data_IF_567063148958
#
_entry.id   IF_567063148958
#
_cell.length_a   1.000
_cell.length_b   1.000
_cell.length_c   1.000
_cell.angle_alpha   90.00
_cell.angle_beta   90.00
_cell.angle_gamma   90.00
#
_symmetry.space_group_name_H-M   'P 1'
#
loop_
_entity.id
_entity.type
_entity.pdbx_description
1 polymer ?
#
# COMPACT_ATOMS: atom_id res chain seq x y z
N UNK A 1 -30.45 4.05 -61.74
CA UNK A 1 -30.53 2.38 -61.84
C UNK A 1 -30.55 2.65 -59.99
N UNK A 2 -31.55 1.52 -59.78
CA UNK A 2 -31.53 1.41 -57.97
C UNK A 2 -30.33 0.25 -58.03
N UNK A 3 -29.65 -0.02 -56.73
CA UNK A 3 -30.61 -0.63 -55.33
C UNK A 3 -29.34 -1.05 -54.71
N UNK A 4 -30.06 -0.28 -53.73
CA UNK A 4 -29.36 -0.72 -52.25
C UNK A 4 -29.36 -2.12 -51.48
N UNK A 5 -28.07 -2.73 -50.81
CA UNK A 5 -28.80 -3.83 -50.08
C UNK A 5 -27.46 -4.24 -49.31
N UNK A 6 -27.50 -4.05 -47.76
CA UNK A 6 -27.69 -5.04 -46.88
C UNK A 6 -26.83 -6.03 -46.36
N UNK A 7 -26.28 -5.82 -45.12
CA UNK A 7 -25.78 -6.63 -43.46
C UNK A 7 -25.02 -7.81 -44.53
N UNK A 8 -23.69 -7.80 -43.53
CA UNK A 8 -22.93 -8.79 -43.16
C UNK A 8 -23.44 -8.80 -41.74
N UNK A 9 -24.22 -10.59 -41.69
CA UNK A 9 -23.74 -12.10 -41.45
C UNK A 9 -23.27 -11.83 -39.98
N UNK A 10 -24.65 -12.19 -39.60
CA UNK A 10 -24.73 -13.30 -38.62
C UNK A 10 -24.19 -14.85 -38.46
N UNK A 11 -23.47 -15.40 -37.73
CA UNK A 11 -23.46 -16.93 -37.57
C UNK A 11 -22.29 -16.66 -36.36
N UNK A 12 -22.21 -17.96 -35.38
CA UNK A 12 -23.37 -19.17 -35.43
C UNK A 12 -23.00 -19.53 -34.01
N UNK A 13 -24.26 -20.03 -33.54
CA UNK A 13 -24.84 -20.18 -32.14
C UNK A 13 -24.24 -21.76 -31.52
N UNK A 14 -23.80 -21.84 -30.32
CA UNK A 14 -24.42 -23.10 -29.71
C UNK A 14 -23.87 -24.46 -29.62
N UNK A 15 -23.16 -25.12 -28.97
CA UNK A 15 -22.56 -26.65 -28.60
C UNK A 15 -22.88 -26.24 -27.55
N UNK A 16 -23.79 -27.11 -26.45
CA UNK A 16 -23.63 -28.08 -25.49
C UNK A 16 -23.11 -29.21 -24.81
N UNK A 17 -21.87 -29.38 -23.98
CA UNK A 17 -22.13 -30.40 -23.26
C UNK A 17 -21.15 -30.60 -22.09
N UNK A 18 -21.26 -30.94 -20.52
CA UNK A 18 -21.35 -31.53 -19.83
C UNK A 18 -19.76 -32.85 -19.79
N UNK A 19 -19.29 -32.72 -19.53
CA UNK A 19 -17.95 -33.30 -18.83
C UNK A 19 -17.47 -33.19 -17.17
N UNK A 20 -18.46 -34.20 -16.27
CA UNK A 20 -17.88 -34.12 -14.82
C UNK A 20 -16.51 -34.74 -14.73
N UNK A 21 -15.44 -34.20 -14.81
CA UNK A 21 -14.48 -35.40 -13.94
C UNK A 21 -14.63 -35.16 -12.62
N UNK A 22 -15.19 -35.90 -11.59
CA UNK A 22 -14.76 -36.08 -10.19
C UNK A 22 -13.43 -36.35 -10.15
N UNK A 23 -12.34 -36.21 -9.99
CA UNK A 23 -11.38 -37.10 -9.10
C UNK A 23 -11.62 -37.22 -7.67
N UNK A 24 -12.76 -37.82 -7.45
CA UNK A 24 -12.48 -38.28 -5.91
C UNK A 24 -11.34 -38.96 -5.62
N UNK A 25 -10.10 -38.55 -5.17
CA UNK A 25 -9.02 -38.47 -4.61
C UNK A 25 -9.19 -39.12 -3.14
N UNK A 26 -9.82 -39.63 -2.21
CA UNK A 26 -10.13 -40.20 -1.09
C UNK A 26 -8.67 -41.06 -0.68
N UNK A 27 -7.73 -40.56 -0.08
CA UNK A 27 -6.89 -40.95 0.62
C UNK A 27 -6.70 -40.33 2.43
N UNK A 28 -7.27 -41.18 2.85
CA UNK A 28 -7.18 -41.27 4.61
C UNK A 28 -5.78 -41.20 4.89
N UNK A 29 -6.21 -40.66 6.13
CA UNK A 29 -5.39 -40.03 7.13
C UNK A 29 -3.51 -39.38 6.88
N UNK A 30 -4.07 -38.26 7.41
CA UNK A 30 -3.11 -37.77 8.70
C UNK A 30 -3.48 -36.32 9.33
N UNK A 31 -4.11 -36.32 10.49
CA UNK A 31 -4.11 -34.37 11.10
C UNK A 31 -2.90 -33.49 10.50
N UNK A 32 -2.90 -32.75 9.70
CA UNK A 32 -2.18 -31.57 9.40
C UNK A 32 -3.34 -29.91 9.67
N UNK A 33 -3.49 -29.40 10.77
CA UNK A 33 -4.29 -27.99 10.38
C UNK A 33 -3.95 -27.41 9.02
N UNK A 34 -5.07 -27.85 8.39
CA UNK A 34 -5.07 -26.60 6.88
C UNK A 34 -5.60 -25.23 8.13
N UNK A 35 -4.61 -24.68 8.11
CA UNK A 35 -4.06 -22.96 8.56
C UNK A 35 -5.15 -22.86 6.78
N UNK A 36 -6.08 -22.45 6.90
CA UNK A 36 -6.76 -22.21 5.99
C UNK A 36 -6.32 -20.44 6.02
N UNK A 37 -5.35 -19.85 5.55
CA UNK A 37 -4.75 -18.65 6.20
C UNK A 37 -6.00 -17.89 5.28
N UNK A 38 -6.85 -17.40 6.20
CA UNK A 38 -7.99 -16.83 5.61
C UNK A 38 -7.71 -15.49 5.20
N UNK A 39 -8.26 -15.22 3.79
CA UNK A 39 -8.15 -14.35 3.03
C UNK A 39 -8.52 -12.85 3.68
N UNK A 40 -7.41 -11.82 3.25
CA UNK A 40 -7.76 -10.58 3.82
C UNK A 40 -9.55 -9.62 3.58
N UNK A 41 -10.09 -9.42 4.52
CA UNK A 41 -11.43 -8.85 4.40
C UNK A 41 -11.35 -7.41 3.75
N UNK A 42 -11.53 -7.03 2.44
CA UNK A 42 -11.30 -6.10 1.73
C UNK A 42 -12.45 -5.27 2.20
N UNK A 43 -13.53 -4.96 2.94
CA UNK A 43 -13.96 -4.53 3.99
C UNK A 43 -13.49 -3.76 5.66
N UNK A 44 -13.02 -4.47 5.76
CA UNK A 44 -12.00 -4.46 6.77
C UNK A 44 -10.83 -3.51 7.17
N UNK A 45 -10.65 -2.83 8.84
CA UNK A 45 -9.67 -2.59 8.35
C UNK A 45 -8.44 -3.65 8.61
N UNK A 46 -6.86 -3.64 8.12
CA UNK A 46 -6.36 -4.76 8.61
C UNK A 46 -6.08 -5.43 10.17
N UNK A 47 -5.58 -6.42 9.98
CA UNK A 47 -5.34 -7.23 11.43
C UNK A 47 -4.17 -7.14 12.12
N UNK A 48 -4.22 -7.36 13.19
CA UNK A 48 -2.67 -6.92 14.13
C UNK A 48 -1.33 -7.92 13.20
N UNK A 49 -1.96 -8.97 12.86
CA UNK A 49 -1.03 -9.92 12.42
C UNK A 49 -0.61 -9.25 10.76
N UNK A 50 -1.35 -8.52 10.02
CA UNK A 50 -1.42 -7.90 8.37
C UNK A 50 -0.40 -6.78 9.29
N UNK A 51 -0.81 -6.26 10.04
CA UNK A 51 -0.08 -4.81 10.49
C UNK A 51 1.42 -5.08 11.17
N UNK A 52 1.89 -5.80 11.65
CA UNK A 52 2.98 -6.41 12.38
C UNK A 52 3.58 -6.94 10.89
N UNK A 53 3.08 -7.55 10.05
CA UNK A 53 4.02 -7.79 9.14
C UNK A 53 5.02 -7.03 7.89
N UNK A 54 4.56 -5.62 8.10
CA UNK A 54 4.71 -4.11 7.83
C UNK A 54 5.14 -3.03 8.40
N UNK A 55 5.35 -3.84 10.37
CA UNK A 55 5.66 -2.96 11.37
C UNK A 55 4.79 -1.74 11.95
N UNK A 56 3.67 -1.72 11.54
CA UNK A 56 2.58 -0.76 11.92
C UNK A 56 1.87 -1.60 12.63
N UNK A 57 1.98 -3.12 13.67
CA UNK A 57 1.14 -3.17 14.60
C UNK A 57 0.68 -2.63 15.48
N UNK A 58 -0.82 -2.41 16.13
CA UNK A 58 -1.28 -1.45 16.97
C UNK A 58 -1.81 -0.49 16.35
N UNK A 59 -1.58 -0.06 15.12
CA UNK A 59 -2.04 1.18 14.52
C UNK A 59 -3.60 0.98 14.44
N UNK A 60 -4.16 1.55 14.31
CA UNK A 60 -5.52 1.74 14.11
C UNK A 60 -6.09 2.54 12.60
N UNK A 61 -7.57 2.11 12.56
CA UNK A 61 -7.99 2.76 11.26
C UNK A 61 -8.35 4.05 11.42
N UNK A 62 -8.03 5.19 10.08
CA UNK A 62 -8.60 6.43 9.98
C UNK A 62 -10.21 6.87 10.93
N UNK A 63 -11.00 7.36 11.38
CA UNK A 63 -11.60 7.47 12.17
C UNK A 63 -12.83 8.42 11.70
N UNK A 64 -14.37 9.03 11.80
CA UNK A 64 -14.75 9.82 11.28
C UNK A 64 -14.68 9.72 9.68
N UNK A 65 -14.58 8.82 8.82
CA UNK A 65 -14.81 8.76 7.64
C UNK A 65 -16.12 8.00 7.18
N UNK A 66 -17.07 8.44 6.12
CA UNK A 66 -18.31 8.08 5.44
C UNK A 66 -17.89 6.45 4.53
N UNK A 67 -19.61 6.09 4.08
CA UNK A 67 -19.57 5.16 3.61
C UNK A 67 -18.52 3.96 4.04
N UNK A 68 -18.88 2.96 2.47
CA UNK A 68 -17.70 1.80 2.76
C UNK A 68 -16.03 1.72 2.44
N UNK A 69 -15.06 0.82 3.74
CA UNK A 69 -14.00 1.23 3.52
C UNK A 69 -13.72 0.31 2.57
N UNK A 70 -12.14 0.28 1.72
CA UNK A 70 -12.02 -0.39 1.07
C UNK A 70 -10.51 -0.96 1.28
N UNK A 71 -10.17 -2.18 1.02
CA UNK A 71 -8.44 -2.39 1.88
C UNK A 71 -7.87 -3.53 1.11
N UNK A 72 -6.86 -3.58 0.72
CA UNK A 72 -5.82 -4.41 -0.03
C UNK A 72 -4.92 -4.61 0.74
N UNK A 73 -4.26 -5.93 0.89
CA UNK A 73 -2.87 -5.75 1.15
C UNK A 73 -2.16 -6.53 0.21
N UNK A 74 -2.47 -6.44 -1.19
CA UNK A 74 -2.04 -6.81 -2.24
C UNK A 74 -1.34 -5.51 -3.49
N UNK A 75 -0.83 -3.94 -2.25
CA UNK A 75 -0.78 -3.06 -3.05
C UNK A 75 1.02 -3.47 -3.62
N UNK A 76 1.49 -2.20 -4.36
CA UNK A 76 2.57 -2.19 -4.78
C UNK A 76 3.45 -2.69 -4.10
N UNK A 77 4.77 -3.42 -4.25
CA UNK A 77 6.05 -4.12 -3.67
C UNK A 77 5.58 -4.77 -2.34
N UNK A 78 4.61 -5.68 -2.33
CA UNK A 78 3.83 -6.18 -0.85
C UNK A 78 3.37 -5.69 0.02
N UNK A 79 2.94 -4.21 -0.09
CA UNK A 79 2.13 -3.17 0.24
C UNK A 79 0.69 -3.34 0.53
N UNK A 80 -0.02 -2.27 1.53
CA UNK A 80 -1.23 -2.80 1.43
C UNK A 80 -1.94 -0.95 1.20
N UNK A 81 -3.08 -1.00 0.48
CA UNK A 81 -3.84 -0.29 0.49
C UNK A 81 -4.82 0.47 0.84
N UNK A 82 -5.38 1.47 1.49
CA UNK A 82 -7.02 1.40 2.23
C UNK A 82 -7.60 2.79 1.34
N UNK A 83 -8.85 3.01 1.19
CA UNK A 83 -9.40 4.64 0.57
C UNK A 83 -10.75 3.69 1.37
N UNK A 84 -11.63 5.56 1.69
CA UNK A 84 -12.36 5.54 2.07
C UNK A 84 -13.35 7.07 1.87
N UNK A 85 -14.66 7.15 1.74
CA UNK A 85 -15.46 8.78 1.39
C UNK A 85 -15.23 9.20 2.42
N UNK A 86 -14.45 10.12 2.34
CA UNK A 86 -14.29 11.59 2.99
C UNK A 86 -14.18 12.89 2.67
N UNK A 87 -15.86 13.55 2.92
CA UNK A 87 -16.13 14.35 2.51
C UNK A 87 -15.41 16.06 2.70
N UNK A 88 -14.62 15.54 4.27
CA UNK A 88 -14.17 16.83 4.97
C UNK A 88 -12.79 16.63 4.89
N UNK A 89 -12.20 18.00 4.41
CA UNK A 89 -10.19 17.90 4.37
C UNK A 89 -9.93 17.99 5.41
N UNK A 90 -10.68 18.50 6.42
CA UNK A 90 -10.13 18.49 7.73
C UNK A 90 -9.45 16.82 8.39
N UNK A 91 -10.12 15.93 8.20
CA UNK A 91 -9.75 14.21 8.36
C UNK A 91 -7.98 14.05 7.83
N UNK A 92 -8.14 14.91 6.62
CA UNK A 92 -6.55 14.10 6.69
C UNK A 92 -5.59 15.05 7.44
N UNK A 93 -5.82 15.78 7.93
CA UNK A 93 -4.78 16.64 9.10
C UNK A 93 -4.84 15.69 10.55
N UNK A 94 -5.98 15.72 11.01
CA UNK A 94 -6.81 14.45 11.77
C UNK A 94 -5.96 13.42 11.78
N UNK A 95 -6.09 12.99 11.09
CA UNK A 95 -5.52 11.65 11.09
C UNK A 95 -4.16 11.49 11.20
N UNK A 96 -3.62 12.19 10.62
CA UNK A 96 -2.23 12.37 10.24
C UNK A 96 -1.44 12.67 11.44
N UNK A 97 -2.12 13.91 12.41
CA UNK A 97 -1.70 14.14 13.36
C UNK A 97 -2.03 13.00 14.75
N UNK A 98 -3.08 11.88 14.38
CA UNK A 98 -2.79 10.78 14.96
C UNK A 98 -1.79 9.83 14.90
N UNK A 99 -1.34 9.35 13.68
CA UNK A 99 -0.66 8.58 13.08
C UNK A 99 1.00 9.17 13.27
N UNK A 100 1.42 10.69 13.14
CA UNK A 100 2.76 11.22 14.23
C UNK A 100 2.43 10.78 15.25
N UNK A 101 1.57 10.95 16.44
CA UNK A 101 1.41 10.22 17.50
C UNK A 101 1.89 8.84 17.38
N UNK A 102 1.38 7.99 16.93
CA UNK A 102 1.89 6.78 16.76
C UNK A 102 3.07 6.49 16.54
N UNK A 103 3.62 7.13 15.80
CA UNK A 103 4.64 7.14 15.10
C UNK A 103 6.07 7.08 15.86
N UNK A 104 5.40 8.11 16.96
CA UNK A 104 6.23 9.11 17.52
C UNK A 104 6.58 8.14 18.95
N UNK A 105 5.49 7.03 19.47
CA UNK A 105 5.57 6.31 20.45
C UNK A 105 6.45 5.11 20.13
N UNK A 106 5.86 4.79 18.93
CA UNK A 106 6.65 3.38 18.37
C UNK A 106 8.00 3.38 17.66
N UNK A 107 8.28 4.30 17.25
CA UNK A 107 9.28 4.07 16.61
C UNK A 107 10.66 5.08 17.08
N UNK A 108 10.20 6.44 17.82
CA UNK A 108 11.00 7.20 18.51
C UNK A 108 11.79 7.83 17.58
N UNK A 109 13.23 7.79 17.16
CA UNK A 109 14.01 7.85 16.05
C UNK A 109 13.95 7.65 15.09
N UNK A 110 13.24 6.53 15.01
CA UNK A 110 13.10 5.66 13.68
C UNK A 110 12.61 5.56 13.04
N UNK A 111 11.92 6.86 12.84
CA UNK A 111 10.87 7.50 11.73
C UNK A 111 10.91 8.77 10.94
N UNK A 112 10.64 9.56 9.75
CA UNK A 112 10.85 10.68 9.52
C UNK A 112 10.85 11.09 7.99
N UNK A 113 11.57 11.67 7.39
CA UNK A 113 11.05 12.14 6.44
C UNK A 113 12.49 11.83 5.61
N UNK A 114 11.86 11.06 4.12
CA UNK A 114 12.95 10.70 3.30
C UNK A 114 13.87 11.90 2.65
N UNK A 115 15.13 12.22 3.32
CA UNK A 115 15.94 13.56 2.78
C UNK A 115 17.10 12.69 1.60
N UNK A 116 16.78 13.31 0.55
CA UNK A 116 17.60 13.44 -1.03
C UNK A 116 18.82 13.40 -0.53
N UNK A 117 20.12 12.47 -0.77
CA UNK A 117 21.26 12.98 -0.15
C UNK A 117 21.93 12.66 -1.75
N UNK A 118 21.61 11.83 -2.55
CA UNK A 118 22.51 11.80 -3.94
C UNK A 118 21.95 10.87 -4.59
N UNK A 119 22.42 10.69 -5.97
CA UNK A 119 22.16 9.25 -6.68
C UNK A 119 23.27 8.69 -7.41
N UNK A 120 23.29 7.58 -7.98
CA UNK A 120 24.09 6.75 -8.35
C UNK A 120 24.39 7.28 -9.94
N UNK A 121 25.45 7.49 -10.69
CA UNK A 121 25.60 8.08 -11.76
C UNK A 121 25.62 6.78 -13.04
N UNK A 122 25.69 5.83 -12.67
CA UNK A 122 25.75 4.78 -13.53
C UNK A 122 25.01 3.34 -13.42
N UNK A 123 24.19 3.84 -11.97
CA UNK A 123 22.92 2.94 -11.67
C UNK A 123 21.90 4.05 -11.25
N UNK A 124 20.67 3.40 -11.30
CA UNK A 124 19.56 3.62 -11.22
C UNK A 124 19.30 3.70 -9.28
N UNK A 125 19.80 3.75 -8.58
CA UNK A 125 20.13 4.04 -7.19
C UNK A 125 20.10 5.83 -6.57
N UNK A 126 19.28 5.34 -5.79
CA UNK A 126 18.60 6.75 -5.64
C UNK A 126 19.16 6.84 -3.39
N UNK A 127 19.71 7.92 -2.71
CA UNK A 127 19.96 7.72 -1.65
C UNK A 127 20.00 8.30 -0.66
N UNK A 128 18.81 8.10 0.22
CA UNK A 128 18.59 9.28 0.94
C UNK A 128 18.51 9.11 2.80
N UNK A 129 18.49 9.72 3.65
CA UNK A 129 18.64 10.08 5.01
C UNK A 129 16.99 9.82 5.21
N UNK A 130 17.01 8.54 6.37
CA UNK A 130 15.70 8.71 7.30
C UNK A 130 16.02 10.28 8.32
N UNK A 131 15.14 11.18 7.88
CA UNK A 131 15.32 12.59 9.20
C UNK A 131 14.67 12.32 10.06
N UNK A 132 14.30 12.32 11.49
CA UNK A 132 13.23 12.68 12.69
C UNK A 132 12.72 13.72 12.54
N UNK A 133 11.55 14.18 12.56
CA UNK A 133 11.00 15.48 12.87
C UNK A 133 9.82 15.62 13.92
N UNK A 134 9.89 16.45 14.30
CA UNK A 134 8.60 16.41 15.37
C UNK A 134 7.41 17.29 14.31
N UNK A 135 7.50 18.04 13.99
CA UNK A 135 6.32 18.80 13.74
C UNK A 135 5.18 18.21 12.24
N UNK A 136 3.64 17.93 12.27
CA UNK A 136 2.95 17.06 11.76
C UNK A 136 3.54 18.21 10.00
N UNK A 137 3.67 19.02 10.02
CA UNK A 137 4.09 19.96 8.87
C UNK A 137 5.04 19.52 7.91
N UNK A 138 6.22 19.21 8.84
CA UNK A 138 7.15 18.39 7.84
C UNK A 138 7.21 17.55 6.99
N UNK A 139 5.97 16.70 7.53
CA UNK A 139 5.40 15.65 6.94
C UNK A 139 4.20 15.95 5.57
N UNK A 140 3.99 17.12 5.49
CA UNK A 140 2.98 17.58 4.41
C UNK A 140 4.16 17.31 2.84
N UNK A 141 3.41 17.43 2.16
CA UNK A 141 2.96 17.75 0.56
C UNK A 141 1.56 17.83 0.20
N UNK A 142 1.95 18.85 -1.19
CA UNK A 142 0.88 19.02 -1.80
C UNK A 142 0.92 18.18 -3.73
N UNK A 143 2.24 17.43 -4.07
CA UNK A 143 2.14 17.06 -5.06
C UNK A 143 2.32 15.41 -5.11
N UNK A 144 1.20 14.79 -6.04
CA UNK A 144 0.08 15.16 -7.02
C UNK A 144 -0.89 15.75 -6.25
N UNK A 145 -1.19 15.63 -4.65
CA UNK A 145 -2.40 15.90 -4.14
C UNK A 145 -2.06 16.38 -2.80
N UNK A 146 -2.67 16.81 -1.93
CA UNK A 146 -2.57 17.18 -0.84
C UNK A 146 -2.27 15.82 0.14
N UNK A 147 -0.96 16.13 0.82
CA UNK A 147 -0.65 14.27 1.76
C UNK A 147 -0.05 14.21 2.55
N UNK A 148 0.28 13.74 4.02
CA UNK A 148 0.86 13.89 4.67
C UNK A 148 1.98 12.32 4.63
N UNK A 149 3.24 12.13 4.64
CA UNK A 149 3.91 11.08 4.09
C UNK A 149 4.97 10.75 5.62
N UNK A 150 5.07 9.92 5.74
CA UNK A 150 5.83 8.86 6.86
C UNK A 150 6.72 7.96 6.39
N UNK A 151 7.98 8.42 6.76
CA UNK A 151 9.07 6.84 6.46
C UNK A 151 9.45 6.08 7.83
N UNK A 152 9.47 5.01 8.15
CA UNK A 152 9.85 4.18 9.80
C UNK A 152 10.57 3.05 8.38
N UNK A 153 11.54 2.97 10.05
CA UNK A 153 12.21 1.32 10.07
C UNK A 153 12.13 0.66 10.71
N UNK A 154 11.84 -0.27 10.00
CA UNK A 154 11.26 -1.65 11.06
C UNK A 154 12.52 -2.41 11.03
N UNK A 155 13.64 -2.39 10.46
CA UNK A 155 15.41 -3.52 10.78
C UNK A 155 15.78 -2.38 10.48
N UNK A 156 16.87 -2.24 11.49
CA UNK A 156 18.09 -1.33 11.85
C UNK A 156 19.66 -1.80 11.54
N UNK A 157 19.37 -2.74 10.68
CA UNK A 157 20.31 -3.99 10.31
C UNK A 157 21.06 -2.95 9.01
N UNK A 158 22.54 -2.92 9.27
CA UNK A 158 23.44 -2.20 8.32
C UNK A 158 23.99 -2.82 7.36
N UNK A 159 23.98 -2.86 6.07
CA UNK A 159 24.25 -3.86 4.93
C UNK A 159 26.05 -3.07 5.13
N UNK A 160 27.07 -4.24 4.31
CA UNK A 160 28.39 -3.71 4.38
C UNK A 160 28.66 -2.22 3.59
N UNK A 161 27.89 -1.95 2.95
CA UNK A 161 28.31 -0.73 1.97
C UNK A 161 27.66 0.64 3.10
N UNK A 162 27.09 0.22 4.25
CA UNK A 162 26.73 1.33 5.19
C UNK A 162 25.27 1.92 5.05
N UNK A 163 24.57 0.97 3.91
CA UNK A 163 22.92 1.69 4.20
C UNK A 163 22.01 0.64 4.96
N UNK A 164 20.75 0.76 5.58
CA UNK A 164 20.01 0.00 5.97
C UNK A 164 19.53 -1.20 5.03
N UNK A 165 19.75 -2.59 5.61
CA UNK A 165 19.06 -4.18 4.91
C UNK A 165 18.39 -3.23 3.73
N UNK A 166 17.91 -4.50 2.59
CA UNK A 166 16.94 -4.19 1.80
C UNK A 166 15.56 -4.62 2.75
N UNK A 167 14.50 -3.98 2.36
CA UNK A 167 13.27 -3.84 3.04
C UNK A 167 12.90 -3.10 4.17
N UNK A 168 14.38 -3.05 4.86
CA UNK A 168 14.19 -1.90 6.26
C UNK A 168 13.43 -0.80 6.33
N UNK A 169 12.94 -0.14 4.86
CA UNK A 169 12.35 1.23 5.61
C UNK A 169 10.96 0.74 4.23
N UNK A 170 9.97 1.25 5.41
CA UNK A 170 8.78 1.64 4.60
C UNK A 170 8.21 3.08 4.48
N UNK A 171 7.24 3.49 3.68
CA UNK A 171 6.26 4.44 3.94
C UNK A 171 5.19 4.54 4.87
N UNK A 172 4.16 5.40 5.00
CA UNK A 172 3.19 5.53 4.94
C UNK A 172 2.78 6.38 4.47
N UNK A 173 1.57 6.87 3.24
CA UNK A 173 1.01 7.88 3.22
C UNK A 173 -0.61 8.29 3.24
N UNK A 174 -0.57 9.33 3.65
CA UNK A 174 -1.91 9.75 3.63
C UNK A 174 -2.50 10.20 2.81
N UNK A 175 -3.52 10.40 1.50
CA UNK A 175 -3.95 11.52 0.55
C UNK A 175 -5.35 11.72 0.89
N UNK A 176 -5.41 13.03 0.53
CA UNK A 176 -6.77 13.90 0.20
C UNK A 176 -7.23 13.71 -1.47
N UNK A 177 -7.34 12.70 -1.87
CA UNK A 177 -7.95 12.46 -3.40
C UNK A 177 -9.45 12.46 -4.01
N UNK A 178 -9.67 13.47 -5.13
CA UNK A 178 -10.84 13.04 -5.72
C UNK A 178 -10.86 11.72 -6.57
N UNK A 179 -11.79 10.85 -6.18
CA UNK A 179 -12.26 9.65 -6.90
C UNK A 179 -13.17 9.73 -7.97
N UNK A 180 -12.46 9.45 -9.27
CA UNK A 180 -13.63 9.62 -10.59
C UNK A 180 -14.38 8.57 -10.66
N UNK A 181 -14.41 7.65 -10.03
CA UNK A 181 -15.36 6.11 -9.73
C UNK A 181 -16.40 6.37 -9.14
N UNK A 182 -16.37 6.98 -7.99
CA UNK A 182 -17.29 7.68 -6.89
C UNK A 182 -18.01 9.03 -6.89
N UNK A 183 -17.19 9.70 -7.78
CA UNK A 183 -17.54 11.45 -8.16
C UNK A 183 -17.11 12.49 -6.84
N UNK A 184 -16.58 11.58 -5.82
CA UNK A 184 -15.89 12.07 -4.35
C UNK A 184 -14.59 12.37 -4.20
N UNK A 185 -14.12 13.13 -2.92
CA UNK A 185 -13.57 12.93 -1.88
C UNK A 185 -13.25 11.77 -1.33
N UNK A 186 -12.22 11.04 -1.50
CA UNK A 186 -11.16 9.87 -0.80
C UNK A 186 -9.90 10.23 0.02
N UNK A 187 -10.35 9.95 1.33
CA UNK A 187 -9.00 9.32 2.44
C UNK A 187 -8.39 8.03 1.81
N UNK A 188 -7.26 8.13 1.15
CA UNK A 188 -6.50 6.89 0.94
C UNK A 188 -5.60 7.11 1.67
N UNK A 189 -4.99 5.62 1.88
CA UNK A 189 -3.61 5.54 2.75
C UNK A 189 -2.43 4.42 1.66
N UNK A 190 -1.65 4.78 1.45
CA UNK A 190 -0.89 3.43 1.28
C UNK A 190 0.52 3.21 1.95
N UNK A 191 0.63 1.79 2.32
CA UNK A 191 1.59 1.69 3.51
C UNK A 191 2.83 1.05 1.82
N UNK A 192 3.86 1.22 1.32
CA UNK A 192 4.87 0.76 0.74
C UNK A 192 6.06 0.47 1.36
N UNK A 193 7.15 -0.41 0.77
CA UNK A 193 7.72 -0.65 0.92
C UNK A 193 8.54 0.13 0.08
N UNK A 194 9.79 0.52 0.29
CA UNK A 194 10.54 1.62 0.12
C UNK A 194 11.81 1.73 -0.64
N UNK A 195 12.08 0.08 -1.33
CA UNK A 195 13.60 -0.41 -1.40
C UNK A 195 13.56 -0.18 -3.17
N UNK A 196 12.51 -0.04 -3.59
CA UNK A 196 12.25 0.10 -5.31
C UNK A 196 10.86 0.89 -5.65
N UNK A 197 11.49 1.74 -6.78
CA UNK A 197 10.23 2.44 -7.34
C UNK A 197 8.94 1.57 -8.06
N UNK A 198 7.73 1.98 -8.01
CA UNK A 198 6.78 1.35 -8.50
C UNK A 198 6.57 0.37 -9.85
N UNK A 199 7.71 0.95 -10.54
CA UNK A 199 7.84 -0.30 -12.25
C UNK A 199 9.28 -0.54 -11.73
N UNK A 200 9.87 -1.32 -10.89
CA UNK A 200 10.87 -1.87 -10.23
C UNK A 200 12.64 -1.24 -11.01
N UNK A 201 12.25 -0.24 -11.63
CA UNK A 201 13.58 0.19 -12.51
C UNK A 201 14.75 1.22 -11.67
N UNK A 202 14.32 2.07 -10.48
CA UNK A 202 15.19 2.50 -9.14
C UNK A 202 14.74 1.85 -8.18
N UNK A 203 16.54 1.61 -7.49
CA UNK A 203 16.33 1.48 -6.39
C UNK A 203 16.60 2.29 -5.12
N UNK A 204 16.34 2.41 -3.93
CA UNK A 204 16.32 3.42 -3.03
C UNK A 204 17.21 2.64 -2.06
N UNK A 205 18.38 3.34 -1.75
CA UNK A 205 18.96 3.05 -0.20
C UNK A 205 18.92 4.13 0.69
N UNK A 206 18.85 3.91 1.96
CA UNK A 206 18.60 4.52 3.06
C UNK A 206 19.60 4.58 4.21
N UNK A 207 20.34 5.72 5.06
CA UNK A 207 20.42 5.41 6.39
C UNK A 207 19.64 6.31 7.21
N UNK A 208 19.94 5.86 8.69
CA UNK A 208 19.30 6.90 9.67
C UNK A 208 19.94 7.88 9.95
N UNK A 209 19.41 9.39 9.97
CA UNK A 209 20.57 10.35 10.27
C UNK A 209 20.72 10.74 11.98
N UNK A 210 21.65 10.07 12.83
CA UNK A 210 21.37 10.53 13.61
C UNK A 210 21.44 12.13 14.49
#
# INVERSE_FOLDING_TARGET
>A
MKITKKYFAAIFAMMTVFACFCFSACGDGNGSSSDVTKGHDSSAWFTEEELEKVGLGGLGAPEGLAGVMTTDTHWYGDGYSFSQLCPEREKLEQTADVYLGYFKNRYGKNFGVAAFYAHGTTDNTFYYNIVPKSDLNDYYDDNPSSLYKFYYITDTSVAEDGYLTEDAVWSLDIRYEFDTSSEAYKLKIFIEKENKSSNGIYTYKYRQKN
#
